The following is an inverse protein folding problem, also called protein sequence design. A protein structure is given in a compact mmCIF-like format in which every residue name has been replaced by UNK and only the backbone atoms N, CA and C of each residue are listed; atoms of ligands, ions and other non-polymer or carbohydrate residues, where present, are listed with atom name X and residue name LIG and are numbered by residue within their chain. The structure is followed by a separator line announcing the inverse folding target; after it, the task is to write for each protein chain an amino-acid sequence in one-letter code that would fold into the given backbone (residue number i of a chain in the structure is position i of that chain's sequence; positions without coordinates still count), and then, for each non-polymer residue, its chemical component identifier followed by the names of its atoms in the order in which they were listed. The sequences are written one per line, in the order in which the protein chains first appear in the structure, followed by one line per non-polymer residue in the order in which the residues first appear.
data_IF_995582212166
#
_entry.id   IF_995582212166
#
_cell.length_a   1.000
_cell.length_b   1.000
_cell.length_c   1.000
_cell.angle_alpha   90.00
_cell.angle_beta   90.00
_cell.angle_gamma   90.00
#
_symmetry.space_group_name_H-M   'P 1'
#
loop_
_entity.id
_entity.type
_entity.pdbx_description
1 polymer ?
#
# COMPACT_ATOMS: atom_id res chain seq x y z
N UNK A 1 6.09 10.93 -73.36
CA UNK A 1 4.99 11.51 -72.21
C UNK A 1 5.52 10.44 -70.73
N UNK A 2 5.82 11.22 -69.95
CA UNK A 2 7.28 10.38 -68.77
C UNK A 2 6.00 10.90 -67.79
N UNK A 3 4.92 9.67 -66.85
CA UNK A 3 4.73 10.12 -65.67
C UNK A 3 5.08 10.01 -64.89
N UNK A 4 5.20 10.90 -63.85
CA UNK A 4 5.71 11.45 -62.61
C UNK A 4 5.12 10.64 -61.79
N UNK A 5 5.58 9.28 -61.14
CA UNK A 5 4.86 8.91 -59.86
C UNK A 5 5.34 9.36 -59.19
N UNK A 6 4.42 10.62 -58.28
CA UNK A 6 4.59 10.67 -56.75
C UNK A 6 4.19 9.75 -55.97
N UNK A 7 5.17 9.36 -55.31
CA UNK A 7 5.18 8.61 -54.25
C UNK A 7 4.95 9.31 -53.02
N UNK A 8 3.59 9.22 -52.33
CA UNK A 8 3.76 9.98 -51.24
C UNK A 8 3.52 9.02 -50.26
N UNK A 9 5.01 9.43 -49.34
CA UNK A 9 4.86 8.51 -48.17
C UNK A 9 4.40 8.83 -47.13
N UNK A 10 3.27 8.45 -46.44
CA UNK A 10 2.65 8.37 -45.32
C UNK A 10 3.77 7.79 -43.95
N UNK A 11 4.14 9.27 -43.58
CA UNK A 11 4.61 8.75 -42.09
C UNK A 11 3.59 9.42 -41.11
N UNK A 12 3.42 8.05 -41.01
CA UNK A 12 2.70 7.10 -39.64
C UNK A 12 3.87 7.91 -38.82
N UNK A 13 3.40 8.66 -38.11
CA UNK A 13 3.73 9.15 -36.48
C UNK A 13 2.83 8.29 -35.68
N UNK A 14 3.85 7.24 -35.37
CA UNK A 14 3.47 6.39 -34.49
C UNK A 14 3.23 7.32 -32.82
N UNK A 15 2.36 8.09 -32.33
CA UNK A 15 2.12 8.85 -31.25
C UNK A 15 2.51 7.20 -30.88
N UNK A 16 3.99 7.00 -29.67
CA UNK A 16 3.56 6.01 -28.62
C UNK A 16 2.89 6.45 -27.19
N UNK A 17 1.62 6.67 -26.77
CA UNK A 17 1.27 7.22 -26.05
C UNK A 17 1.97 5.91 -24.69
N UNK A 18 3.15 6.90 -24.56
CA UNK A 18 3.68 6.11 -22.99
C UNK A 18 2.20 6.48 -22.26
N UNK A 19 1.89 5.91 -21.66
CA UNK A 19 0.84 6.67 -20.39
C UNK A 19 1.77 5.91 -19.24
N UNK A 20 2.49 7.29 -19.08
CA UNK A 20 2.85 7.07 -17.60
C UNK A 20 1.65 7.16 -16.56
N UNK A 21 1.19 5.90 -16.60
CA UNK A 21 0.45 4.98 -15.30
C UNK A 21 0.68 6.34 -13.99
N UNK A 22 0.30 7.12 -13.86
CA UNK A 22 0.70 8.12 -12.08
C UNK A 22 1.25 7.24 -11.38
N UNK A 23 2.27 7.54 -10.52
CA UNK A 23 2.96 7.06 -9.55
C UNK A 23 2.32 6.74 -8.36
N UNK A 24 1.12 5.83 -8.91
CA UNK A 24 -0.24 5.32 -7.74
C UNK A 24 0.38 3.96 -7.84
N UNK A 25 1.02 3.35 -6.71
CA UNK A 25 0.86 2.17 -6.20
C UNK A 25 -0.42 1.55 -5.97
N UNK A 26 0.02 -0.09 -6.20
CA UNK A 26 -1.82 -0.64 -6.40
C UNK A 26 -1.81 -1.45 -4.15
N UNK A 27 -2.53 -1.03 -4.00
CA UNK A 27 -3.20 -1.99 -2.81
C UNK A 27 -3.71 -2.85 -2.89
N UNK A 28 -3.43 -3.86 -2.15
CA UNK A 28 -4.06 -5.66 -2.05
C UNK A 28 -4.92 -5.79 -0.57
N UNK A 29 -6.08 -5.67 -0.81
CA UNK A 29 -7.17 -6.26 0.52
C UNK A 29 -6.82 -7.69 1.13
N UNK A 30 -6.34 -7.81 2.07
CA UNK A 30 -5.61 -9.04 2.51
C UNK A 30 -7.26 -9.91 3.30
N UNK A 31 -7.35 -10.81 3.72
CA UNK A 31 -7.91 -11.56 4.58
C UNK A 31 -6.79 -12.04 5.99
N UNK A 32 -7.15 -12.23 7.24
CA UNK A 32 -6.87 -12.75 7.62
C UNK A 32 -5.74 -14.13 7.56
N UNK A 33 -6.05 -15.02 7.01
CA UNK A 33 -5.37 -16.15 6.76
C UNK A 33 -3.66 -15.71 5.88
N UNK A 34 -4.54 -14.54 4.55
CA UNK A 34 -3.18 -14.06 3.57
C UNK A 34 -2.65 -13.30 4.34
N UNK A 35 -3.13 -12.09 5.19
CA UNK A 35 -1.97 -11.22 5.64
C UNK A 35 -1.02 -11.92 6.60
N UNK A 36 -1.76 -13.16 7.72
CA UNK A 36 -1.04 -13.70 8.54
C UNK A 36 0.33 -14.54 7.70
N UNK A 37 -0.05 -14.82 6.41
CA UNK A 37 0.99 -15.65 5.54
C UNK A 37 1.94 -14.47 5.26
N UNK A 38 1.51 -13.43 4.61
CA UNK A 38 2.43 -12.37 4.10
C UNK A 38 3.33 -11.60 5.66
N UNK A 39 2.83 -11.49 6.46
CA UNK A 39 3.75 -11.02 7.39
C UNK A 39 5.13 -11.68 8.22
N UNK A 40 4.92 -12.82 7.57
CA UNK A 40 5.63 -13.81 8.14
C UNK A 40 7.12 -14.14 7.38
N UNK A 41 7.04 -13.15 5.89
CA UNK A 41 8.26 -12.69 5.09
C UNK A 41 9.10 -11.22 5.98
N UNK A 42 10.19 -12.11 6.69
CA UNK A 42 10.76 -11.02 7.02
C UNK A 42 11.39 -9.53 6.34
N UNK A 43 11.47 -9.30 4.86
CA UNK A 43 11.30 -8.44 4.34
C UNK A 43 10.05 -7.41 3.99
N UNK A 44 8.81 -7.76 5.10
CA UNK A 44 7.38 -6.67 5.02
C UNK A 44 7.64 -6.47 6.16
N UNK A 45 7.52 -4.93 6.43
CA UNK A 45 7.16 -4.20 7.07
C UNK A 45 6.03 -4.15 7.61
N UNK A 46 5.63 -4.29 8.66
CA UNK A 46 4.02 -4.20 9.11
C UNK A 46 4.01 -2.74 10.53
N UNK A 47 2.52 -2.64 9.87
CA UNK A 47 2.76 -0.81 10.33
C UNK A 47 0.66 -0.96 10.86
N UNK A 48 0.62 -0.38 12.54
CA UNK A 48 -0.47 -0.08 12.91
C UNK A 48 -0.15 1.07 12.74
N UNK A 49 -1.59 1.54 12.36
CA UNK A 49 -2.09 2.93 11.79
C UNK A 49 -3.36 3.49 13.09
N UNK A 50 -3.48 2.80 14.26
CA UNK A 50 -3.91 3.09 15.07
C UNK A 50 -3.52 4.07 16.21
N UNK A 51 -4.05 4.62 17.08
CA UNK A 51 -3.66 5.69 17.77
C UNK A 51 -2.35 4.70 19.19
N UNK A 52 -1.65 6.03 19.52
CA UNK A 52 -0.21 5.23 20.19
C UNK A 52 -1.16 4.18 21.36
N UNK A 53 -2.22 4.94 22.31
CA UNK A 53 -2.95 3.93 23.02
C UNK A 53 -3.55 2.85 22.70
N UNK A 54 -4.15 2.86 21.90
CA UNK A 54 -4.67 1.74 20.95
C UNK A 54 -3.46 0.78 20.83
N UNK A 55 -2.45 0.99 20.10
CA UNK A 55 -1.07 0.53 20.14
C UNK A 55 -0.47 -0.73 21.10
N UNK A 56 -0.12 0.72 22.45
CA UNK A 56 0.16 -0.08 23.99
C UNK A 56 -0.89 -0.94 24.25
N UNK A 57 -1.84 -1.08 24.39
CA UNK A 57 -3.25 -2.06 24.56
C UNK A 57 -2.82 -3.51 23.63
N UNK A 58 -2.70 -3.16 22.72
CA UNK A 58 -2.44 -4.66 22.02
C UNK A 58 -2.12 -4.68 20.81
N UNK A 59 -1.10 -4.94 20.13
CA UNK A 59 -1.41 -5.29 18.39
C UNK A 59 -0.38 -6.18 18.19
N UNK A 60 -0.02 -6.17 16.86
CA UNK A 60 0.19 -7.22 16.13
C UNK A 60 1.74 -7.34 16.60
N UNK A 61 2.67 -8.60 16.61
CA UNK A 61 3.78 -8.60 16.51
C UNK A 61 4.86 -8.29 15.87
N UNK A 62 5.68 -7.58 15.91
CA UNK A 62 6.45 -6.78 15.11
C UNK A 62 5.96 -5.45 14.59
N UNK A 63 4.60 -4.96 14.34
CA UNK A 63 4.28 -4.33 13.91
C UNK A 63 5.13 -2.78 14.56
N UNK A 64 5.31 -1.62 13.75
CA UNK A 64 5.72 -0.40 14.26
C UNK A 64 4.27 0.37 13.98
N UNK A 65 3.94 1.33 15.25
CA UNK A 65 2.80 2.41 14.89
C UNK A 65 3.47 4.10 14.35
N UNK A 66 2.72 3.65 13.36
CA UNK A 66 2.35 4.75 12.99
C UNK A 66 1.15 5.50 12.70
N UNK A 67 0.42 6.69 13.72
CA UNK A 67 -0.98 6.82 13.70
C UNK A 67 -1.00 7.83 12.85
N UNK A 68 -2.22 7.14 12.11
CA UNK A 68 -2.99 8.01 11.01
C UNK A 68 -3.89 9.56 11.12
N UNK A 69 -4.27 9.31 13.11
CA UNK A 69 -5.00 10.25 13.28
C UNK A 69 -3.63 11.66 13.87
N UNK A 70 -2.87 11.49 14.13
CA UNK A 70 -1.79 12.42 14.62
C UNK A 70 -1.48 13.92 13.95
N UNK A 71 -2.29 13.67 12.30
CA UNK A 71 -1.61 14.98 11.34
C UNK A 71 0.00 14.96 11.11
N UNK A 72 0.42 13.81 11.26
CA UNK A 72 1.69 13.43 10.92
C UNK A 72 2.19 12.44 10.23
N UNK A 73 1.23 11.49 9.63
CA UNK A 73 0.96 10.47 9.03
C UNK A 73 1.78 10.68 7.56
N UNK A 74 1.65 11.55 7.12
CA UNK A 74 2.51 11.53 5.44
C UNK A 74 3.81 11.98 5.96
N UNK A 75 4.25 12.83 7.05
CA UNK A 75 5.37 12.95 6.92
C UNK A 75 6.17 11.63 7.50
N UNK A 76 5.72 10.93 8.05
CA UNK A 76 6.62 9.68 9.08
C UNK A 76 6.46 8.98 7.43
N UNK A 77 5.57 8.33 7.37
CA UNK A 77 5.28 7.51 5.81
C UNK A 77 6.59 7.83 5.07
N UNK A 78 6.76 8.80 4.76
CA UNK A 78 7.63 9.32 3.59
C UNK A 78 8.95 9.77 3.86
N UNK A 79 9.33 9.21 5.56
CA UNK A 79 10.61 8.37 5.89
C UNK A 79 10.95 7.18 5.65
N UNK A 80 10.20 6.23 5.00
CA UNK A 80 10.09 5.36 4.63
C UNK A 80 10.47 4.69 3.38
N UNK A 81 11.23 3.46 3.02
CA UNK A 81 11.83 3.42 1.41
C UNK A 81 10.12 2.95 0.74
N UNK A 82 10.45 3.99 -0.20
CA UNK A 82 8.85 3.46 -0.98
C UNK A 82 8.87 2.16 -1.89
N UNK A 83 10.20 1.35 -2.08
CA UNK A 83 10.66 0.20 -3.04
C UNK A 83 10.20 -1.11 -1.95
N UNK A 84 10.02 -0.64 -0.76
CA UNK A 84 9.72 -2.05 0.13
C UNK A 84 8.21 -2.39 0.15
N UNK A 85 8.05 -3.44 0.39
CA UNK A 85 6.78 -3.74 1.11
C UNK A 85 5.97 -3.99 2.21
N UNK A 86 4.49 -3.12 2.34
CA UNK A 86 4.39 -3.12 3.44
C UNK A 86 2.76 -3.67 3.38
N UNK A 87 2.89 -4.35 5.06
CA UNK A 87 1.57 -4.78 5.46
C UNK A 87 1.27 -3.56 6.64
N UNK A 88 -0.21 -3.10 6.05
CA UNK A 88 -0.98 -1.92 7.11
C UNK A 88 -2.52 -2.49 7.71
N UNK A 89 -2.57 -2.33 9.18
CA UNK A 89 -3.48 -2.01 9.44
C UNK A 89 -4.42 -1.27 10.88
N UNK A 90 -5.66 -1.62 10.48
CA UNK A 90 -6.15 -0.85 11.84
C UNK A 90 -6.90 -1.92 12.72
N UNK A 91 -8.30 -1.24 13.60
CA UNK A 91 -8.99 -1.54 14.12
C UNK A 91 -10.29 -2.37 13.46
N UNK A 92 -10.95 -1.74 12.42
CA UNK A 92 -11.78 -2.08 11.44
C UNK A 92 -11.15 -2.48 9.89
N UNK A 93 -10.47 -1.60 9.32
CA UNK A 93 -9.90 -1.42 7.85
C UNK A 93 -10.13 -0.08 7.76
N UNK A 94 -10.74 0.50 8.03
CA UNK A 94 -11.20 1.80 8.07
C UNK A 94 -10.18 3.21 7.47
N UNK A 95 -9.44 3.05 9.26
CA UNK A 95 -8.37 3.87 8.87
C UNK A 95 -7.02 3.50 8.28
N UNK A 96 -6.73 1.93 8.02
CA UNK A 96 -6.18 1.63 7.06
C UNK A 96 -6.45 1.73 5.76
N UNK A 97 -7.58 1.48 5.01
CA UNK A 97 -8.11 1.77 4.18
C UNK A 97 -7.69 2.97 3.18
N UNK A 98 -7.80 3.71 4.30
CA UNK A 98 -7.31 5.57 3.42
C UNK A 98 -5.50 5.51 3.76
N UNK A 99 -5.23 5.34 4.71
CA UNK A 99 -3.61 5.14 5.21
C UNK A 99 -3.03 4.59 4.20
N UNK A 100 -3.37 3.55 3.62
CA UNK A 100 -2.36 2.75 1.99
C UNK A 100 -3.14 3.30 0.63
N UNK A 101 -4.57 3.84 0.64
CA UNK A 101 -4.55 4.89 -0.31
C UNK A 101 -3.65 6.08 -0.47
N UNK A 102 -3.43 6.79 0.55
CA UNK A 102 -2.39 7.95 0.93
C UNK A 102 -1.16 7.60 0.20
N UNK A 103 -0.44 5.96 1.11
CA UNK A 103 0.52 5.58 0.58
C UNK A 103 1.09 5.12 -0.70
N UNK A 104 -0.09 4.85 -1.38
CA UNK A 104 -0.31 4.42 -2.88
C UNK A 104 -0.03 5.58 -3.51
N UNK A 105 -0.78 6.95 -3.51
CA UNK A 105 -0.51 8.12 -4.01
C UNK A 105 0.80 8.60 -3.39
N UNK A 106 1.25 8.62 -2.68
CA UNK A 106 2.89 8.93 -2.07
C UNK A 106 3.92 7.81 -3.15
N UNK A 107 3.71 7.29 -3.92
CA UNK A 107 4.56 6.55 -4.34
C UNK A 107 5.26 5.11 -4.09
N UNK A 108 4.33 4.34 -2.80
CA UNK A 108 4.65 3.35 -2.68
C UNK A 108 4.09 2.15 -3.18
N UNK A 109 4.90 1.16 -3.82
CA UNK A 109 4.12 -0.03 -4.70
C UNK A 109 3.82 -1.18 -4.21
N UNK A 110 4.09 -1.55 -3.40
CA UNK A 110 3.38 -2.67 -2.36
C UNK A 110 3.03 -2.62 -1.49
N UNK A 111 1.58 -2.53 -1.06
CA UNK A 111 0.85 -2.64 -0.41
C UNK A 111 -0.01 -3.01 -0.09
N UNK A 112 -0.39 -3.74 1.55
CA UNK A 112 -1.35 -4.74 1.83
C UNK A 112 -2.19 -4.40 3.02
N UNK A 113 -3.08 -4.53 2.85
CA UNK A 113 -4.52 -3.99 3.88
C UNK A 113 -4.95 -5.35 4.82
N UNK A 114 -4.89 -5.23 6.03
CA UNK A 114 -5.77 -6.03 6.48
C UNK A 114 -7.15 -5.38 6.51
N UNK A 115 -7.97 -6.05 5.27
CA UNK A 115 -9.48 -6.13 5.63
C UNK A 115 -10.06 -6.72 6.97
N UNK A 116 -11.13 -5.77 7.12
CA UNK A 116 -11.30 -6.23 9.03
C UNK A 116 -10.80 -5.63 10.24
N UNK A 117 -9.53 -5.64 9.76
CA UNK A 117 -8.12 -4.82 10.78
C UNK A 117 -8.38 -6.36 12.36
N UNK A 118 -7.69 -5.55 13.19
CA UNK A 118 -7.30 -6.49 14.58
C UNK A 118 -8.76 -6.99 14.92
N UNK A 119 -9.77 -6.77 14.67
CA UNK A 119 -11.27 -7.27 15.19
C UNK A 119 -11.35 -8.89 14.67
N UNK A 120 -11.11 -8.89 13.11
CA UNK A 120 -10.68 -9.88 12.43
C UNK A 120 -9.68 -10.61 13.02
N UNK A 121 -8.77 -10.44 13.12
CA UNK A 121 -7.51 -10.74 13.63
C UNK A 121 -7.85 -12.20 14.69
N UNK A 122 -8.49 -10.86 16.14
CA UNK A 122 -8.56 -11.91 17.47
C UNK A 122 -9.37 -12.64 17.38
N UNK A 123 -10.69 -12.65 16.27
CA UNK A 123 -11.79 -13.42 16.26
C UNK A 123 -11.27 -14.57 15.43
N UNK A 124 -10.18 -14.45 14.54
CA UNK A 124 -9.90 -15.91 14.11
C UNK A 124 -8.91 -16.59 15.16
N UNK A 125 -8.68 -16.01 16.32
CA UNK A 125 -7.64 -16.24 17.27
C UNK A 125 -6.38 -16.48 17.35
N UNK A 126 -5.40 -15.22 16.45
CA UNK A 126 -4.61 -14.65 16.55
C UNK A 126 -4.43 -13.75 17.23
N UNK A 127 -2.94 -14.53 17.81
CA UNK A 127 -2.53 -13.31 19.02
C UNK A 127 -2.31 -11.85 19.01
N UNK A 128 -2.26 -10.91 19.66
CA UNK A 128 -1.52 -9.74 20.21
C UNK A 128 -0.61 -9.66 21.21
N UNK A 129 0.16 -8.70 20.98
CA UNK A 129 1.14 -8.51 21.86
C UNK A 129 1.20 -7.03 22.77
N UNK A 130 1.82 -7.07 23.68
CA UNK A 130 1.79 -5.27 24.61
C UNK A 130 3.04 -4.49 24.34
N UNK A 131 4.15 -5.42 23.84
CA UNK A 131 5.71 -4.91 23.84
C UNK A 131 5.77 -4.28 22.34
#
# INVERSE_FOLDING_TARGET
MKMKKLIAVLLVSVFALTACGGSGGKVSNLNVNDFAAKIKDSSVTLIDVRTAGEFASGHIAGAMNIDWESGTFERDVLALDKTKTYAVYCRSGNRSGQATAQMAKDGFTSIFNLNGGIIDWTAAGEALVTQ
#
